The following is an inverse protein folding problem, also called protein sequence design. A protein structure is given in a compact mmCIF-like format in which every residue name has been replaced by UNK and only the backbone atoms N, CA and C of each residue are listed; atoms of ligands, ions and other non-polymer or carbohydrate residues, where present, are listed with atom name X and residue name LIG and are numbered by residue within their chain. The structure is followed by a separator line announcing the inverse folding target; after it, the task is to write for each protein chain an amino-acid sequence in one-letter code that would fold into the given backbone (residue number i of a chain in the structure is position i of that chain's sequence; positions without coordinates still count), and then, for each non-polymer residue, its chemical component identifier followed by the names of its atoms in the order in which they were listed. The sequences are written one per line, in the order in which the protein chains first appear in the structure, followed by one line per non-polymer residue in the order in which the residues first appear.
data_IF_002140498816
#
_entry.id   IF_002140498816
#
_cell.length_a   1.000
_cell.length_b   1.000
_cell.length_c   1.000
_cell.angle_alpha   90.00
_cell.angle_beta   90.00
_cell.angle_gamma   90.00
#
_symmetry.space_group_name_H-M   'P 1'
#
loop_
_entity.id
_entity.type
_entity.pdbx_description
1 polymer ?
#
# COMPACT_ATOMS: atom_id res chain seq x y z
N UNK A 1 1.00 -2.24 -7.95
CA UNK A 1 1.19 -2.72 -8.85
C UNK A 1 1.81 -4.01 -8.10
N UNK A 2 1.34 -5.21 -8.45
CA UNK A 2 2.22 -6.57 -8.34
C UNK A 2 2.21 -6.88 -9.59
N UNK A 3 3.43 -6.71 -9.30
CA UNK A 3 3.96 -7.70 -11.19
C UNK A 3 3.22 -9.20 -11.05
N UNK A 4 3.07 -9.97 -10.05
CA UNK A 4 3.20 -11.64 -9.86
C UNK A 4 1.03 -11.44 -11.04
N UNK A 5 0.70 -10.51 -10.12
CA UNK A 5 -0.55 -10.01 -10.84
C UNK A 5 -0.71 -10.71 -12.12
N UNK A 6 -0.24 -9.36 -12.68
CA UNK A 6 -0.23 -9.06 -14.04
C UNK A 6 0.08 -9.26 -15.13
N UNK A 7 1.14 -10.67 -14.45
CA UNK A 7 1.77 -11.74 -14.79
C UNK A 7 0.42 -12.79 -15.13
N UNK A 8 -0.04 -13.68 -14.06
CA UNK A 8 -1.47 -14.34 -13.79
C UNK A 8 -2.62 -14.02 -14.20
N UNK A 9 -2.79 -13.02 -14.30
CA UNK A 9 -4.06 -11.85 -15.47
C UNK A 9 -3.48 -11.68 -16.83
N UNK A 10 -2.61 -11.73 -17.25
CA UNK A 10 -2.36 -11.90 -19.09
C UNK A 10 -2.10 -12.92 -19.00
N UNK A 11 -1.98 -14.34 -18.41
CA UNK A 11 -1.87 -15.76 -18.91
C UNK A 11 -3.40 -16.01 -18.46
N UNK A 12 -4.11 -15.77 -17.98
CA UNK A 12 -6.14 -15.74 -17.56
C UNK A 12 -6.39 -15.43 -18.83
N UNK A 13 -6.19 -14.19 -18.72
CA UNK A 13 -6.78 -13.52 -20.13
C UNK A 13 -6.10 -13.90 -21.39
N UNK A 14 -4.94 -14.29 -21.80
CA UNK A 14 -4.57 -15.14 -22.86
C UNK A 14 -5.20 -16.63 -23.13
N UNK A 15 -5.40 -17.40 -21.97
CA UNK A 15 -6.40 -18.24 -21.97
C UNK A 15 -7.67 -18.19 -22.44
N UNK A 16 -8.46 -17.63 -22.73
CA UNK A 16 -9.95 -16.90 -22.63
C UNK A 16 -10.63 -17.27 -20.90
N UNK A 17 -9.95 -17.03 -20.19
CA UNK A 17 -10.18 -18.10 -18.75
C UNK A 17 -10.83 -16.47 -17.55
N UNK A 18 -11.68 -15.72 -18.04
CA UNK A 18 -11.90 -14.44 -17.39
C UNK A 18 -12.39 -14.87 -16.41
N UNK A 19 -12.96 -15.69 -15.53
CA UNK A 19 -13.68 -16.11 -14.52
C UNK A 19 -12.51 -15.91 -13.61
N UNK A 20 -11.17 -16.41 -14.17
CA UNK A 20 -10.09 -16.29 -13.09
C UNK A 20 -9.27 -15.03 -13.11
N UNK A 21 -9.33 -13.76 -13.60
CA UNK A 21 -9.07 -12.83 -13.81
C UNK A 21 -9.47 -12.12 -12.23
N UNK A 22 -11.25 -12.33 -12.09
CA UNK A 22 -11.91 -11.64 -11.28
C UNK A 22 -11.32 -11.98 -9.95
N UNK A 23 -10.91 -13.25 -9.77
CA UNK A 23 -10.71 -14.03 -8.73
C UNK A 23 -9.21 -13.69 -8.46
N UNK A 24 -7.97 -13.89 -8.87
CA UNK A 24 -6.75 -13.20 -9.02
C UNK A 24 -6.82 -11.73 -8.43
N UNK A 25 -7.59 -10.57 -9.49
CA UNK A 25 -7.45 -9.44 -8.76
C UNK A 25 -8.49 -9.28 -7.78
N UNK A 26 -9.30 -10.05 -7.14
CA UNK A 26 -9.99 -9.61 -5.81
C UNK A 26 -9.00 -10.38 -4.74
N UNK A 27 -8.18 -11.10 -4.88
CA UNK A 27 -6.99 -11.72 -3.96
C UNK A 27 -5.89 -10.84 -3.82
N UNK A 28 -5.49 -10.54 -4.96
CA UNK A 28 -4.72 -8.96 -4.78
C UNK A 28 -5.04 -7.89 -3.97
N UNK A 29 -6.18 -7.47 -4.13
CA UNK A 29 -6.63 -6.49 -3.76
C UNK A 29 -6.70 -6.94 -2.52
N UNK A 30 -7.65 -7.84 -1.92
CA UNK A 30 -7.32 -8.38 -0.37
C UNK A 30 -5.71 -8.60 0.28
N UNK A 31 -4.79 -8.79 -0.47
CA UNK A 31 -3.24 -9.36 0.66
C UNK A 31 -2.85 -7.70 0.25
N UNK A 32 -2.74 -6.85 -0.62
CA UNK A 32 -2.61 -5.19 -0.59
C UNK A 32 -3.12 -4.59 0.46
N UNK A 33 -4.40 -4.62 0.83
CA UNK A 33 -5.49 -4.15 1.86
C UNK A 33 -4.34 -4.54 3.34
N UNK A 34 -4.41 -6.02 3.27
CA UNK A 34 -3.88 -6.80 4.64
C UNK A 34 -2.29 -6.00 4.87
N UNK A 35 -1.47 -5.78 3.91
CA UNK A 35 0.16 -5.41 3.69
C UNK A 35 0.05 -3.34 3.87
N UNK A 36 -1.50 -3.01 3.91
CA UNK A 36 -1.42 -1.56 3.94
C UNK A 36 -1.51 -1.23 5.65
N UNK A 37 -2.38 -2.14 6.13
CA UNK A 37 -2.40 -1.98 7.76
C UNK A 37 -1.30 -1.63 8.68
N UNK A 38 -0.22 -2.59 8.35
CA UNK A 38 1.11 -2.62 9.25
C UNK A 38 1.76 -0.74 8.97
N UNK A 39 1.83 -0.84 7.45
CA UNK A 39 2.36 0.20 7.35
C UNK A 39 1.85 1.68 7.56
N UNK A 40 0.83 1.31 7.70
CA UNK A 40 -0.03 2.86 8.44
C UNK A 40 0.15 2.72 9.74
N UNK A 41 0.34 1.55 10.52
CA UNK A 41 1.08 1.56 11.77
C UNK A 41 2.13 2.34 11.83
N UNK A 42 2.71 1.90 11.53
CA UNK A 42 4.21 2.61 11.67
C UNK A 42 4.49 4.10 10.99
N UNK A 43 3.60 4.60 10.12
CA UNK A 43 3.19 6.09 9.97
C UNK A 43 2.58 6.74 11.13
N UNK A 44 1.72 6.22 11.92
CA UNK A 44 1.37 6.36 12.98
C UNK A 44 2.59 6.82 14.23
N UNK A 45 3.40 5.83 14.25
CA UNK A 45 4.00 5.85 14.97
C UNK A 45 5.54 7.14 14.30
N UNK A 46 5.27 6.99 12.96
CA UNK A 46 6.63 8.15 12.54
C UNK A 46 7.15 9.22 13.24
N UNK A 47 5.45 9.74 13.74
CA UNK A 47 6.66 11.35 14.88
C UNK A 47 7.61 10.60 15.99
N UNK A 48 6.87 9.62 16.51
CA UNK A 48 7.76 9.27 17.83
C UNK A 48 9.43 8.67 17.29
N UNK A 49 9.10 8.07 16.06
CA UNK A 49 10.27 7.63 15.12
C UNK A 49 11.52 8.11 14.82
N UNK A 50 10.97 9.16 14.74
CA UNK A 50 12.14 10.33 13.98
C UNK A 50 12.27 11.59 15.44
N UNK A 51 11.28 11.57 16.61
CA UNK A 51 12.14 12.45 17.57
C UNK A 51 13.38 11.13 18.41
N UNK A 52 13.12 9.84 18.37
CA UNK A 52 13.77 9.03 18.69
C UNK A 52 15.11 8.89 18.31
N UNK A 53 15.32 9.13 16.93
CA UNK A 53 16.47 9.27 16.19
C UNK A 53 17.34 10.48 15.96
N UNK A 54 16.92 11.82 16.98
CA UNK A 54 17.42 12.94 17.34
C UNK A 54 16.83 14.02 16.44
N UNK A 55 15.88 13.66 15.60
CA UNK A 55 15.36 14.96 14.63
C UNK A 55 14.84 15.96 15.89
N UNK A 56 15.01 17.19 14.99
CA UNK A 56 14.48 18.13 15.06
C UNK A 56 12.52 18.40 16.02
N UNK A 57 12.22 18.92 16.55
CA UNK A 57 10.85 18.73 17.16
C UNK A 57 9.56 19.62 15.80
N UNK A 58 10.86 20.77 15.17
CA UNK A 58 9.55 21.58 13.69
C UNK A 58 10.12 20.38 13.08
N UNK A 59 11.26 19.42 12.06
CA UNK A 59 11.18 19.11 11.33
C UNK A 59 10.52 17.50 11.77
N UNK A 60 10.41 16.90 12.91
CA UNK A 60 9.58 15.79 12.81
C UNK A 60 7.78 15.94 13.16
N UNK A 61 7.75 17.77 13.27
CA UNK A 61 6.65 17.83 13.23
C UNK A 61 5.72 17.90 11.56
N UNK A 62 6.42 18.22 10.55
CA UNK A 62 6.29 18.99 9.54
C UNK A 62 7.10 17.39 8.52
N UNK A 63 7.41 16.45 8.89
CA UNK A 63 7.50 15.27 8.41
C UNK A 63 6.18 14.85 8.76
N UNK A 64 5.99 14.75 10.01
CA UNK A 64 4.58 13.72 10.39
C UNK A 64 2.93 14.26 9.35
N UNK A 65 3.31 15.38 9.19
CA UNK A 65 2.16 15.73 8.14
C UNK A 65 1.96 15.58 6.99
N UNK A 66 3.19 15.63 6.45
CA UNK A 66 3.36 14.98 5.43
C UNK A 66 3.06 13.15 4.89
N UNK A 67 3.50 12.55 6.24
CA UNK A 67 3.37 11.47 6.34
C UNK A 67 1.99 10.87 6.33
N UNK A 68 1.11 11.58 6.96
CA UNK A 68 -0.69 12.09 7.26
C UNK A 68 -1.28 11.64 6.20
N UNK A 69 -0.93 12.47 5.41
CA UNK A 69 -1.15 12.58 3.48
C UNK A 69 -0.65 11.55 2.91
N UNK A 70 0.32 10.84 3.10
CA UNK A 70 0.91 9.98 2.38
C UNK A 70 -0.18 8.56 2.80
N UNK A 71 -0.77 8.60 3.65
CA UNK A 71 -1.58 7.27 4.53
C UNK A 71 -2.54 7.07 3.54
N UNK A 72 -3.27 7.98 2.86
CA UNK A 72 -4.70 8.26 1.81
C UNK A 72 -3.68 7.43 0.41
N UNK A 73 -3.05 7.88 -0.22
CA UNK A 73 -2.41 7.63 -1.54
C UNK A 73 -1.99 5.90 -0.98
N UNK A 74 -1.38 5.83 0.18
CA UNK A 74 -1.16 4.06 0.20
C UNK A 74 -2.62 3.07 -0.10
N UNK A 75 -3.57 3.36 0.41
CA UNK A 75 -4.92 3.23 0.32
C UNK A 75 -5.36 3.31 -1.33
N UNK A 76 -5.22 4.50 -1.74
CA UNK A 76 -5.58 4.65 -3.38
C UNK A 76 -4.83 3.91 -3.99
N UNK A 77 -3.44 3.14 -3.71
CA UNK A 77 -2.55 2.25 -4.11
C UNK A 77 -3.04 0.92 -4.45
N UNK A 78 -3.34 0.20 -3.18
CA UNK A 78 -3.73 -0.52 -3.15
C UNK A 78 -5.07 -0.96 -3.90
N UNK A 79 -6.26 -0.20 -3.91
CA UNK A 79 -7.43 0.01 -4.52
C UNK A 79 -7.27 0.05 -6.40
N UNK A 80 -5.82 0.85 -6.84
CA UNK A 80 -5.99 0.94 -8.29
C UNK A 80 -5.72 -0.36 -8.60
N UNK A 81 -6.68 -0.78 -9.81
CA UNK A 81 -6.29 -1.95 -10.33
C UNK A 81 -6.81 -2.04 -12.27
#
# INVERSE_FOLDING_TARGET
MGSTVEMLCGQAYGARRYKLLGVYLQCATMVLTLFSLPIVAVYLLSRQLLVLIGGSRRVAALATVLVYGLITQVFAYAENF
#
